data_IF_590425819078
#
_entry.id   IF_590425819078
#
_cell.length_a   1.000
_cell.length_b   1.000
_cell.length_c   1.000
_cell.angle_alpha   90.00
_cell.angle_beta   90.00
_cell.angle_gamma   90.00
#
_symmetry.space_group_name_H-M   'P 1'
#
loop_
_entity.id
_entity.type
_entity.pdbx_description
1 polymer ?
#
# COMPACT_ATOMS: atom_id res chain seq x y z
N UNK A 1 -15.08 77.54 -38.90
CA UNK A 1 -14.83 76.27 -37.67
C UNK A 1 -14.96 75.32 -38.26
N UNK A 2 -14.05 74.94 -38.38
CA UNK A 2 -13.90 73.06 -38.37
C UNK A 2 -13.48 72.34 -37.37
N UNK A 3 -14.43 71.52 -37.11
CA UNK A 3 -14.45 70.43 -36.19
C UNK A 3 -13.25 69.87 -36.31
N UNK A 4 -12.65 69.32 -35.64
CA UNK A 4 -11.54 68.35 -35.54
C UNK A 4 -12.05 66.89 -35.01
N UNK A 5 -12.61 66.07 -35.53
CA UNK A 5 -13.24 64.89 -34.68
C UNK A 5 -11.46 63.48 -34.04
N UNK A 6 -11.08 63.64 -33.39
CA UNK A 6 -10.18 63.26 -32.72
C UNK A 6 -10.43 61.68 -32.25
N UNK A 7 -9.88 60.22 -33.15
CA UNK A 7 -10.59 59.30 -33.03
C UNK A 7 -9.50 58.49 -31.96
N UNK A 8 -9.91 58.03 -30.78
CA UNK A 8 -9.16 57.85 -29.66
C UNK A 8 -9.43 56.16 -30.31
N UNK A 9 -7.66 55.34 -30.13
CA UNK A 9 -7.61 53.72 -30.89
C UNK A 9 -7.32 53.44 -29.27
N UNK A 10 -8.57 52.43 -29.39
CA UNK A 10 -8.86 51.76 -28.00
C UNK A 10 -7.92 50.09 -28.47
N UNK A 11 -6.10 50.33 -27.83
CA UNK A 11 -5.46 48.99 -27.68
C UNK A 11 -6.26 48.16 -26.90
N UNK A 12 -7.16 46.85 -27.31
CA UNK A 12 -7.38 45.87 -26.53
C UNK A 12 -6.47 45.15 -26.01
N UNK A 13 -5.68 44.88 -25.07
CA UNK A 13 -4.25 44.13 -24.74
C UNK A 13 -5.44 43.23 -24.15
N UNK A 14 -5.26 42.17 -25.46
CA UNK A 14 -5.40 40.62 -25.31
C UNK A 14 -4.55 40.04 -24.21
N UNK A 15 -4.74 40.26 -22.80
CA UNK A 15 -3.89 39.26 -21.97
C UNK A 15 -4.36 37.30 -21.99
N UNK A 16 -3.47 37.35 -23.02
CA UNK A 16 -3.63 35.65 -23.04
C UNK A 16 -2.91 35.09 -21.60
N UNK A 17 -4.35 34.49 -20.99
CA UNK A 17 -4.48 33.51 -19.88
C UNK A 17 -3.12 32.66 -20.56
N UNK A 18 -1.98 31.97 -20.32
CA UNK A 18 -1.32 30.91 -20.94
C UNK A 18 -1.46 30.04 -19.48
N UNK A 19 -2.35 29.21 -19.35
CA UNK A 19 -2.57 28.26 -19.05
C UNK A 19 -1.72 27.27 -18.68
N UNK A 20 -0.98 27.74 -17.98
CA UNK A 20 0.42 26.87 -17.32
C UNK A 20 -0.31 25.25 -17.01
N UNK A 21 -0.48 24.45 -18.27
CA UNK A 21 -0.51 23.26 -17.42
C UNK A 21 0.20 22.69 -16.75
N UNK A 22 -0.10 22.29 -15.69
CA UNK A 22 0.60 21.88 -14.65
C UNK A 22 1.24 20.50 -15.13
N UNK A 23 2.55 20.25 -16.52
CA UNK A 23 2.78 18.98 -16.99
C UNK A 23 4.11 18.51 -16.57
N UNK A 24 4.48 18.92 -15.70
CA UNK A 24 5.84 18.95 -15.07
C UNK A 24 5.73 18.50 -14.12
N UNK A 25 6.72 17.25 -13.59
CA UNK A 25 6.83 16.72 -12.39
C UNK A 25 7.26 17.21 -11.18
N UNK A 26 6.71 17.41 -10.17
CA UNK A 26 6.48 18.45 -9.13
C UNK A 26 7.28 17.80 -7.73
N UNK A 27 8.15 18.28 -7.37
CA UNK A 27 8.93 18.15 -6.38
C UNK A 27 8.41 17.70 -4.72
N UNK A 28 8.46 16.82 -4.20
CA UNK A 28 8.11 16.27 -2.90
C UNK A 28 9.26 16.65 -1.78
N UNK A 29 9.03 17.59 -1.28
CA UNK A 29 9.68 18.45 -0.20
C UNK A 29 10.02 17.28 1.00
N UNK A 30 11.21 16.76 1.83
CA UNK A 30 11.14 15.84 2.70
C UNK A 30 10.51 16.29 4.15
N UNK A 31 10.01 15.82 4.61
CA UNK A 31 9.33 15.76 6.16
C UNK A 31 10.59 15.15 7.12
N UNK A 32 10.68 15.99 8.38
CA UNK A 32 11.69 15.22 9.76
C UNK A 32 10.83 14.49 10.41
N UNK A 33 11.58 12.98 10.06
CA UNK A 33 10.67 11.91 10.78
C UNK A 33 11.87 11.58 12.03
N UNK A 34 11.06 10.86 12.81
CA UNK A 34 11.51 11.02 14.48
C UNK A 34 12.08 10.02 14.43
N UNK A 35 13.11 9.97 15.37
CA UNK A 35 14.18 8.93 15.46
C UNK A 35 14.06 7.72 16.14
N UNK A 36 14.12 6.35 16.07
CA UNK A 36 14.05 5.28 16.97
C UNK A 36 14.57 4.23 16.72
N UNK A 37 14.53 3.20 17.98
CA UNK A 37 15.25 2.40 17.68
C UNK A 37 14.90 0.78 17.04
N UNK A 38 15.13 0.51 15.46
CA UNK A 38 15.27 -0.58 14.45
C UNK A 38 14.67 -1.99 15.58
N UNK A 39 15.91 -2.46 16.62
CA UNK A 39 15.21 -3.53 17.21
C UNK A 39 14.36 -4.06 18.12
N UNK A 40 14.05 -2.31 18.67
CA UNK A 40 13.03 -1.66 19.64
C UNK A 40 11.48 -2.01 18.40
N UNK A 41 12.04 -1.51 17.21
CA UNK A 41 10.52 -1.48 16.77
C UNK A 41 10.53 -2.54 15.65
N UNK A 42 11.13 -3.56 15.50
CA UNK A 42 10.67 -5.35 14.87
C UNK A 42 10.12 -5.64 16.34
N UNK A 43 10.44 -5.88 17.49
CA UNK A 43 9.91 -6.35 18.44
C UNK A 43 8.30 -6.15 18.57
N UNK A 44 8.00 -4.76 18.36
CA UNK A 44 6.65 -4.16 18.59
C UNK A 44 5.82 -4.72 17.20
N UNK A 45 6.36 -4.46 15.84
CA UNK A 45 6.01 -5.24 14.87
C UNK A 45 5.37 -6.78 15.60
N UNK A 46 6.09 -7.61 15.16
CA UNK A 46 6.17 -9.10 15.66
C UNK A 46 5.03 -9.28 17.23
N UNK A 47 5.28 -8.72 17.88
CA UNK A 47 4.57 -9.18 18.99
C UNK A 47 3.45 -7.95 20.30
N UNK A 48 3.92 -6.55 19.37
CA UNK A 48 3.28 -5.71 19.83
C UNK A 48 1.83 -6.01 20.08
N UNK A 49 1.25 -4.63 21.21
CA UNK A 49 -0.08 -4.56 21.40
C UNK A 49 -0.69 -3.17 20.86
N UNK A 50 -0.55 -3.03 19.74
CA UNK A 50 -1.00 -1.58 18.85
C UNK A 50 -2.86 -2.42 18.35
N UNK A 51 -3.09 -3.26 19.03
CA UNK A 51 -4.47 -3.78 18.61
C UNK A 51 -5.06 -4.34 19.96
N UNK A 52 -6.04 -3.77 20.90
CA UNK A 52 -6.22 -4.12 22.06
C UNK A 52 -7.58 -4.73 22.43
N UNK A 53 -7.83 -5.18 20.83
CA UNK A 53 -9.28 -6.10 20.89
C UNK A 53 -9.16 -7.22 19.61
N UNK A 54 -9.46 -8.16 19.89
CA UNK A 54 -9.71 -9.23 18.86
C UNK A 54 -10.29 -10.68 19.49
N UNK A 55 -9.82 -11.57 18.59
CA UNK A 55 -9.79 -13.41 19.25
C UNK A 55 -9.69 -13.30 20.02
N UNK A 56 -10.47 -14.14 21.40
CA UNK A 56 -9.75 -15.02 22.52
C UNK A 56 -9.03 -15.94 22.36
N UNK A 57 -7.96 -16.18 22.81
CA UNK A 57 -6.56 -17.00 22.17
C UNK A 57 -7.24 -18.63 22.06
N UNK A 58 -7.85 -18.96 23.24
CA UNK A 58 -8.84 -20.33 23.80
C UNK A 58 -9.56 -20.50 22.12
N UNK A 59 -10.08 -19.42 22.05
CA UNK A 59 -10.82 -19.53 20.88
C UNK A 59 -10.25 -19.75 19.15
N UNK A 60 -9.30 -18.74 19.23
CA UNK A 60 -8.50 -19.17 17.66
C UNK A 60 -8.00 -20.97 17.76
N UNK A 61 -7.48 -20.89 18.92
CA UNK A 61 -7.03 -22.39 18.63
C UNK A 61 -7.86 -23.77 19.03
N UNK A 62 -9.53 -23.24 18.69
CA UNK A 62 -10.43 -24.31 18.01
C UNK A 62 -10.63 -23.89 16.75
N UNK A 63 -10.42 -22.93 16.54
CA UNK A 63 -11.13 -22.23 14.80
C UNK A 63 -9.76 -22.09 13.99
N UNK A 64 -8.98 -22.39 14.09
CA UNK A 64 -7.72 -22.02 13.15
C UNK A 64 -6.31 -23.58 13.87
N UNK A 65 -6.07 -23.73 12.79
CA UNK A 65 -4.62 -24.81 13.44
C UNK A 65 -3.86 -24.09 13.93
N UNK A 66 -3.24 -24.59 14.71
CA UNK A 66 -1.83 -23.94 15.53
C UNK A 66 -0.47 -23.84 14.51
N UNK A 67 0.17 -22.77 14.75
CA UNK A 67 1.37 -23.22 14.07
C UNK A 67 2.09 -24.48 14.33
N UNK A 68 3.06 -24.90 13.02
CA UNK A 68 4.23 -26.04 13.90
C UNK A 68 5.79 -24.87 13.92
N UNK A 69 5.33 -24.21 13.46
CA UNK A 69 7.08 -23.61 13.22
C UNK A 69 6.59 -22.02 13.30
N UNK A 70 7.69 -21.70 14.45
CA UNK A 70 7.68 -19.82 14.19
C UNK A 70 8.69 -18.95 13.17
N UNK A 71 8.03 -18.91 12.29
CA UNK A 71 9.06 -18.01 11.12
C UNK A 71 9.68 -16.94 11.69
N UNK A 72 9.19 -16.35 12.66
CA UNK A 72 9.35 -14.95 13.29
C UNK A 72 10.33 -15.58 14.49
N UNK A 73 10.53 -16.47 15.16
CA UNK A 73 10.93 -16.60 16.46
C UNK A 73 11.16 -16.02 17.62
N UNK A 74 9.20 -15.77 17.83
CA UNK A 74 8.71 -14.84 18.79
C UNK A 74 8.79 -15.88 20.43
N UNK A 75 8.43 -17.10 20.05
CA UNK A 75 8.64 -17.84 21.39
C UNK A 75 6.89 -17.71 21.61
N UNK A 76 6.57 -18.31 22.79
CA UNK A 76 5.59 -18.43 24.08
C UNK A 76 4.41 -18.55 23.03
N UNK A 77 3.33 -18.06 23.45
CA UNK A 77 1.98 -18.11 22.98
C UNK A 77 1.92 -17.28 21.30
N UNK A 78 3.09 -16.41 20.81
CA UNK A 78 3.32 -16.23 19.51
C UNK A 78 3.76 -16.84 18.65
N UNK A 79 4.44 -18.22 19.03
CA UNK A 79 4.66 -19.09 18.34
C UNK A 79 3.69 -19.64 17.81
N UNK A 80 2.66 -19.84 18.63
CA UNK A 80 1.10 -21.04 18.07
C UNK A 80 0.42 -20.23 17.17
N UNK A 81 0.53 -18.86 16.72
CA UNK A 81 -0.18 -18.13 15.71
C UNK A 81 0.49 -17.95 14.34
N UNK A 82 0.20 -18.04 13.63
CA UNK A 82 0.44 -17.62 12.22
C UNK A 82 1.57 -15.85 12.52
N UNK A 83 2.16 -15.75 11.62
CA UNK A 83 3.23 -14.92 11.60
C UNK A 83 2.29 -13.43 11.18
N UNK A 84 1.64 -13.08 11.07
CA UNK A 84 0.79 -12.39 10.55
C UNK A 84 -0.22 -12.00 11.70
N UNK A 85 -0.52 -12.75 12.96
CA UNK A 85 -0.99 -12.10 14.09
C UNK A 85 -0.23 -12.00 15.49
N UNK A 86 -0.32 -11.41 15.94
CA UNK A 86 0.30 -11.30 17.44
C UNK A 86 -0.62 -12.06 18.38
N UNK A 87 -0.19 -12.09 19.58
CA UNK A 87 -1.01 -12.79 21.14
C UNK A 87 -0.70 -11.44 22.16
N UNK A 88 -1.79 -11.27 22.49
CA UNK A 88 -1.31 -9.87 23.59
C UNK A 88 -2.24 -9.99 24.20
N UNK A 89 -2.27 -8.66 24.97
CA UNK A 89 -3.29 -8.82 26.30
C UNK A 89 -4.41 -7.53 25.81
N UNK A 90 -5.74 -7.72 26.23
CA UNK A 90 -7.20 -6.90 25.63
C UNK A 90 -6.33 -6.04 27.08
N UNK A 91 -7.67 -4.85 27.46
CA UNK A 91 -7.85 -3.85 28.57
C UNK A 91 -7.88 -4.82 29.59
N UNK A 92 -8.89 -5.91 29.60
CA UNK A 92 -9.09 -6.92 30.91
C UNK A 92 -8.55 -7.81 31.09
N UNK A 93 -6.62 -7.79 30.67
CA UNK A 93 -6.06 -8.80 31.03
C UNK A 93 -6.31 -9.97 30.52
N UNK A 94 -7.79 -10.09 29.29
CA UNK A 94 -7.87 -11.45 28.37
C UNK A 94 -6.62 -11.85 27.50
N UNK A 95 -6.33 -12.70 27.39
CA UNK A 95 -5.21 -12.96 25.83
C UNK A 95 -5.74 -13.36 24.99
N UNK A 96 -5.63 -12.57 23.69
CA UNK A 96 -6.14 -12.57 22.61
C UNK A 96 -5.08 -12.78 21.45
N UNK A 97 -5.86 -13.24 20.06
CA UNK A 97 -5.19 -13.01 18.73
C UNK A 97 -5.64 -11.85 17.73
N UNK A 98 -4.87 -10.67 17.45
CA UNK A 98 -4.64 -9.92 16.79
C UNK A 98 -4.13 -10.05 15.55
N UNK A 99 -4.95 -9.21 14.67
CA UNK A 99 -3.78 -9.12 12.78
C UNK A 99 -2.40 -7.88 13.64
N UNK A 100 -1.66 -8.63 12.59
CA UNK A 100 -0.15 -7.64 12.70
C UNK A 100 0.33 -6.76 11.05
N UNK A 101 1.08 -6.10 10.89
CA UNK A 101 1.57 -5.30 9.97
C UNK A 101 1.83 -6.29 8.65
N UNK A 102 2.54 -7.39 9.04
CA UNK A 102 2.51 -8.85 8.25
C UNK A 102 1.49 -9.22 7.85
N UNK A 103 0.32 -9.02 8.07
CA UNK A 103 -0.43 -9.61 7.20
C UNK A 103 -0.92 -8.36 5.65
N UNK A 104 -0.60 -7.45 5.46
CA UNK A 104 0.32 -7.17 4.46
C UNK A 104 1.44 -6.59 3.74
N UNK A 105 2.03 -6.96 4.72
CA UNK A 105 4.03 -6.91 4.75
C UNK A 105 4.51 -7.66 4.69
N UNK A 106 4.64 -8.82 4.68
CA UNK A 106 5.42 -10.23 4.62
C UNK A 106 4.51 -10.99 3.50
N UNK A 107 5.50 -11.83 2.64
CA UNK A 107 5.08 -12.55 1.97
C UNK A 107 6.10 -14.22 2.33
N UNK A 108 5.49 -15.19 2.26
CA UNK A 108 6.82 -16.31 1.69
C UNK A 108 6.98 -16.47 0.61
N UNK A 109 8.04 -16.39 -0.16
CA UNK A 109 8.70 -16.21 -1.05
C UNK A 109 10.03 -17.79 -0.84
N UNK A 110 10.05 -18.10 -1.89
CA UNK A 110 10.73 -19.36 -2.48
C UNK A 110 11.45 -20.17 -0.63
N UNK A 111 10.12 -20.46 -0.29
CA UNK A 111 10.12 -20.99 1.54
C UNK A 111 10.80 -20.42 2.47
N UNK A 112 10.90 -19.34 2.09
CA UNK A 112 11.65 -17.76 3.51
C UNK A 112 10.37 -16.79 3.18
N UNK A 113 10.06 -16.65 4.45
CA UNK A 113 9.13 -15.70 5.00
C UNK A 113 10.27 -14.03 4.68
N UNK A 114 9.63 -13.12 3.72
CA UNK A 114 10.04 -11.97 3.41
C UNK A 114 9.63 -10.92 4.37
N UNK A 115 9.78 -10.36 5.41
CA UNK A 115 9.31 -9.29 6.04
C UNK A 115 9.68 -8.06 5.08
N UNK A 116 8.45 -7.07 5.15
CA UNK A 116 8.85 -6.10 4.22
C UNK A 116 8.29 -6.33 3.02
N UNK A 117 8.32 -7.53 2.45
CA UNK A 117 7.75 -7.50 1.13
C UNK A 117 5.98 -7.24 1.04
N UNK A 118 5.35 -6.61 -0.48
CA UNK A 118 4.17 -6.87 0.25
C UNK A 118 3.37 -8.26 -0.27
N UNK A 119 2.37 -8.15 0.25
CA UNK A 119 1.80 -9.38 0.16
C UNK A 119 1.06 -9.09 -1.07
N UNK A 120 0.99 -9.87 -2.36
CA UNK A 120 0.35 -10.15 -3.38
C UNK A 120 -0.33 -11.47 -3.62
N UNK A 121 -0.79 -11.75 -2.49
CA UNK A 121 -1.64 -13.27 -2.64
C UNK A 121 -2.78 -13.38 -1.80
N UNK A 122 -3.24 -12.09 -0.99
CA UNK A 122 -4.11 -12.30 -0.30
C UNK A 122 -5.42 -11.99 -1.06
N UNK A 123 -5.92 -13.33 -0.14
CA UNK A 123 -7.68 -13.47 -0.66
C UNK A 123 -8.59 -12.53 -0.17
N UNK A 124 -8.95 -11.23 -0.76
CA UNK A 124 -9.94 -10.56 -0.05
C UNK A 124 -11.42 -10.62 -0.50
N UNK A 125 -11.64 -11.57 -1.93
CA UNK A 125 -12.90 -11.07 -2.53
C UNK A 125 -13.92 -11.44 -1.62
N UNK A 126 -15.09 -11.10 -2.51
CA UNK A 126 -16.27 -11.42 -1.96
C UNK A 126 -16.47 -13.01 -1.18
N UNK A 127 -15.84 -13.73 -2.06
CA UNK A 127 -16.35 -15.37 -1.08
C UNK A 127 -15.83 -15.13 0.37
N UNK A 128 -14.76 -14.42 0.84
CA UNK A 128 -14.86 -14.77 2.15
C UNK A 128 -16.02 -13.87 2.91
N UNK A 129 -16.82 -13.08 2.91
CA UNK A 129 -18.49 -12.69 3.39
C UNK A 129 -19.25 -13.78 3.88
N UNK A 130 -18.92 -14.95 3.42
CA UNK A 130 -19.43 -16.29 4.14
C UNK A 130 -18.74 -16.46 5.50
N UNK A 131 -17.13 -16.64 5.29
CA UNK A 131 -16.12 -17.05 6.08
C UNK A 131 -16.70 -16.05 7.26
N UNK A 132 -16.64 -15.14 7.19
CA UNK A 132 -17.15 -13.79 8.05
C UNK A 132 -18.00 -14.04 8.81
N UNK A 133 -19.44 -14.14 8.36
CA UNK A 133 -20.70 -14.78 8.64
C UNK A 133 -20.40 -15.65 10.00
N UNK A 134 -19.49 -16.71 9.66
CA UNK A 134 -19.72 -18.05 10.44
C UNK A 134 -18.56 -17.54 11.32
N UNK A 135 -17.76 -16.99 11.39
CA UNK A 135 -16.59 -16.45 12.61
C UNK A 135 -17.72 -15.98 13.29
N UNK A 136 -18.44 -14.88 13.18
CA UNK A 136 -19.58 -14.00 13.70
C UNK A 136 -20.12 -14.47 14.77
N UNK A 137 -20.87 -15.66 14.19
CA UNK A 137 -21.48 -16.94 14.91
C UNK A 137 -20.77 -17.42 15.63
N UNK A 138 -19.60 -18.19 15.39
CA UNK A 138 -19.04 -19.13 16.28
C UNK A 138 -18.80 -18.06 17.44
N UNK A 139 -17.79 -16.92 17.13
CA UNK A 139 -17.70 -15.91 18.32
C UNK A 139 -18.67 -15.16 19.58
N UNK A 140 -19.72 -15.06 18.81
CA UNK A 140 -21.48 -14.88 19.70
C UNK A 140 -21.12 -15.79 20.26
N UNK A 141 -21.61 -17.14 19.73
CA UNK A 141 -21.85 -18.20 20.62
C UNK A 141 -21.25 -18.59 21.83
N UNK A 142 -19.60 -18.55 21.38
CA UNK A 142 -18.23 -18.43 22.32
C UNK A 142 -18.53 -17.79 23.98
N UNK A 143 -18.49 -16.02 23.49
CA UNK A 143 -18.27 -15.06 24.29
C UNK A 143 -19.73 -15.11 25.22
N UNK A 144 -21.16 -15.67 24.91
CA UNK A 144 -21.92 -15.81 25.50
C UNK A 144 -21.79 -16.92 26.61
N UNK A 145 -20.81 -17.19 27.02
CA UNK A 145 -20.27 -18.34 27.71
C UNK A 145 -19.12 -17.36 28.98
N UNK A 146 -18.86 -16.20 28.69
CA UNK A 146 -17.53 -15.49 29.25
C UNK A 146 -17.57 -14.29 29.20
N UNK A 147 -18.23 -13.23 29.89
CA UNK A 147 -18.77 -12.41 30.03
C UNK A 147 -17.08 -11.19 29.66
N UNK A 148 -16.12 -11.20 30.18
CA UNK A 148 -14.43 -11.14 30.03
C UNK A 148 -14.19 -11.43 28.69
N UNK A 149 -14.50 -12.35 28.07
CA UNK A 149 -13.95 -12.99 27.00
C UNK A 149 -14.11 -12.11 25.22
N UNK A 150 -16.17 -11.95 26.54
CA UNK A 150 -16.97 -11.26 24.81
C UNK A 150 -16.44 -9.35 25.33
N UNK A 151 -15.85 -9.14 26.44
CA UNK A 151 -15.48 -7.71 26.56
C UNK A 151 -14.03 -7.38 25.74
N UNK A 152 -13.11 -8.58 25.57
CA UNK A 152 -12.15 -8.21 25.17
C UNK A 152 -11.91 -8.58 23.38
N UNK A 153 -13.37 -9.03 23.20
CA UNK A 153 -13.36 -9.06 21.37
C UNK A 153 -14.18 -8.27 20.86
N UNK A 154 -15.22 -7.25 22.01
CA UNK A 154 -16.29 -6.39 21.48
C UNK A 154 -15.86 -5.67 20.65
N UNK A 155 -15.05 -4.66 20.51
CA UNK A 155 -14.85 -3.92 19.63
C UNK A 155 -14.37 -4.31 18.34
N UNK A 156 -13.54 -5.36 18.08
CA UNK A 156 -13.11 -5.72 17.03
C UNK A 156 -14.32 -6.29 16.33
N UNK A 157 -15.01 -7.17 17.60
CA UNK A 157 -16.41 -7.40 16.07
C UNK A 157 -17.56 -6.33 15.94
N UNK A 158 -17.30 -5.64 16.63
CA UNK A 158 -18.32 -4.36 16.09
C UNK A 158 -17.48 -3.79 14.98
N UNK A 159 -16.56 -3.47 14.85
CA UNK A 159 -15.70 -3.07 13.44
C UNK A 159 -15.78 -4.25 12.43
N UNK A 160 -15.67 -5.63 12.87
CA UNK A 160 -15.94 -6.32 11.57
C UNK A 160 -17.33 -6.75 10.88
N UNK A 161 -18.46 -6.61 12.12
CA UNK A 161 -19.47 -6.68 11.44
C UNK A 161 -19.89 -5.13 10.86
N UNK A 162 -19.18 -4.21 11.07
CA UNK A 162 -20.17 -3.08 10.61
C UNK A 162 -18.97 -3.04 8.90
N UNK A 163 -17.94 -3.13 8.96
CA UNK A 163 -17.36 -2.88 7.82
C UNK A 163 -16.71 -4.26 7.24
N UNK A 164 -16.77 -5.40 7.93
CA UNK A 164 -16.14 -6.69 6.92
C UNK A 164 -16.82 -6.91 5.75
N UNK A 165 -18.23 -7.04 5.63
CA UNK A 165 -18.97 -6.92 4.36
C UNK A 165 -18.62 -5.84 3.54
N UNK A 166 -18.12 -5.18 3.21
CA UNK A 166 -17.64 -3.77 2.23
C UNK A 166 -16.03 -4.00 2.10
N UNK A 167 -15.17 -4.64 2.77
CA UNK A 167 -14.00 -5.06 2.34
C UNK A 167 -13.60 -6.32 1.40
N UNK A 168 -13.78 -6.27 0.23
CA UNK A 168 -13.08 -7.08 -0.72
C UNK A 168 -12.94 -6.09 -2.09
N UNK A 169 -12.42 -7.11 -2.90
CA UNK A 169 -11.47 -6.77 -3.93
C UNK A 169 -11.96 -7.30 -5.15
N UNK A 170 -11.90 -7.19 -6.26
CA UNK A 170 -12.78 -8.39 -7.32
C UNK A 170 -12.20 -9.84 -7.82
N UNK A 171 -10.66 -9.21 -7.27
CA UNK A 171 -9.55 -10.67 -7.78
C UNK A 171 -8.91 -11.03 -6.54
N UNK A 172 -7.97 -11.97 -6.30
CA UNK A 172 -6.84 -12.42 -5.82
C UNK A 172 -5.64 -11.80 -5.89
N UNK A 173 -5.41 -11.24 -4.77
CA UNK A 173 -3.91 -10.31 -5.18
C UNK A 173 -3.90 -9.06 -4.48
N UNK A 174 -4.58 -7.92 -5.26
CA UNK A 174 -5.26 -6.63 -4.88
C UNK A 174 -5.22 -6.69 -3.66
N UNK A 175 -5.01 -5.77 -2.52
CA UNK A 175 -5.41 -4.96 -1.71
C UNK A 175 -6.64 -3.96 -1.03
N UNK A 176 -7.50 -3.97 -0.49
CA UNK A 176 -8.44 -2.79 -0.04
C UNK A 176 -7.81 -1.77 1.16
N UNK A 177 -6.66 -1.80 0.90
CA UNK A 177 -6.40 -0.72 2.04
C UNK A 177 -7.50 0.40 1.86
N UNK A 178 -7.39 1.39 1.06
CA UNK A 178 -7.64 2.61 0.85
C UNK A 178 -8.93 2.30 1.25
N UNK A 179 -10.10 1.22 0.79
CA UNK A 179 -11.34 0.97 1.39
C UNK A 179 -11.30 1.08 2.81
N UNK A 180 -10.38 0.21 3.48
CA UNK A 180 -10.01 -0.23 5.21
C UNK A 180 -10.10 1.01 5.94
N UNK A 181 -9.40 2.11 5.21
CA UNK A 181 -8.67 3.66 5.97
C UNK A 181 -10.56 4.42 6.10
N UNK A 182 -10.63 4.37 4.71
CA UNK A 182 -12.53 4.84 4.72
C UNK A 182 -12.91 4.69 5.40
N UNK A 183 -13.10 3.33 5.47
CA UNK A 183 -14.18 2.64 6.45
C UNK A 183 -13.98 2.74 8.40
N UNK A 184 -12.70 2.77 8.05
CA UNK A 184 -12.26 3.19 9.65
C UNK A 184 -12.42 4.48 9.59
N UNK A 185 -12.13 5.46 9.48
CA UNK A 185 -12.49 7.04 9.38
C UNK A 185 -13.81 7.01 9.42
N UNK A 186 -14.69 6.52 8.67
CA UNK A 186 -15.89 6.90 8.59
C UNK A 186 -16.98 6.91 9.94
N UNK A 187 -16.43 5.75 10.77
CA UNK A 187 -16.69 5.70 12.09
C UNK A 187 -16.32 5.68 13.26
N UNK A 188 -15.15 7.19 13.12
CA UNK A 188 -14.72 7.58 13.89
C UNK A 188 -14.79 8.76 13.99
N UNK A 189 -14.87 9.53 15.18
CA UNK A 189 -14.43 10.83 15.37
C UNK A 189 -13.32 10.95 15.37
N UNK A 190 -12.83 12.80 14.67
CA UNK A 190 -11.39 12.60 13.96
C UNK A 190 -10.67 12.97 15.40
N UNK A 191 -11.29 13.53 16.13
CA UNK A 191 -10.54 14.21 17.27
C UNK A 191 -10.35 13.27 18.92
N UNK A 192 -11.52 12.53 18.59
CA UNK A 192 -11.25 11.73 20.12
C UNK A 192 -11.19 10.44 19.73
N UNK A 193 -11.36 10.06 18.13
CA UNK A 193 -11.47 8.71 17.90
C UNK A 193 -12.16 7.17 18.26
N UNK A 194 -13.33 7.80 19.16
CA UNK A 194 -14.75 7.46 19.83
C UNK A 194 -15.34 7.16 18.44
N UNK A 195 -16.16 5.34 18.32
CA UNK A 195 -16.24 5.11 17.52
C UNK A 195 -18.30 5.63 17.08
N UNK A 196 -18.49 5.72 16.24
CA UNK A 196 -19.94 6.61 15.55
C UNK A 196 -20.94 5.51 15.07
N UNK A 197 -21.44 4.55 15.28
CA UNK A 197 -22.36 4.23 14.83
C UNK A 197 -22.87 4.51 13.42
N UNK A 198 -23.09 5.66 12.37
CA UNK A 198 -23.11 5.89 11.42
C UNK A 198 -22.17 7.28 11.08
N UNK A 199 -21.67 6.44 10.07
CA UNK A 199 -20.82 7.03 8.92
C UNK A 199 -20.76 8.28 8.58
N UNK A 200 -19.70 9.04 8.93
CA UNK A 200 -19.60 10.55 8.96
C UNK A 200 -18.75 10.85 7.88
N UNK A 201 -18.20 10.33 6.98
CA UNK A 201 -17.60 10.04 5.43
C UNK A 201 -18.22 9.22 4.74
N UNK A 202 -18.32 9.99 3.18
CA UNK A 202 -18.76 9.09 2.32
C UNK A 202 -17.85 8.20 1.68
N UNK A 203 -18.02 7.19 1.67
CA UNK A 203 -16.76 5.79 1.57
C UNK A 203 -17.63 5.62 -0.26
N UNK A 204 -16.50 5.52 -1.01
CA UNK A 204 -16.76 4.98 -2.66
C UNK A 204 -17.39 3.81 -2.29
N UNK A 205 -18.60 3.53 -2.97
CA UNK A 205 -19.34 2.27 -3.50
C UNK A 205 -18.11 1.25 -4.14
N UNK A 206 -17.33 1.37 -5.31
CA UNK A 206 -16.04 0.87 -5.94
C UNK A 206 -14.87 0.76 -5.03
N UNK A 207 -14.47 -0.14 -4.76
CA UNK A 207 -13.21 -0.45 -4.36
C UNK A 207 -11.62 -0.09 -5.00
N UNK A 208 -11.24 0.98 -4.32
CA UNK A 208 -9.77 0.76 -5.18
C UNK A 208 -8.80 -0.21 -5.08
N UNK A 209 -8.40 -0.78 -5.90
CA UNK A 209 -7.22 -2.19 -5.80
C UNK A 209 -6.11 -1.19 -5.22
N UNK A 210 -5.52 -1.77 -4.21
CA UNK A 210 -3.99 -1.70 -4.24
C UNK A 210 -2.94 -2.34 -4.06
N UNK A 211 -1.93 -2.11 -4.68
CA UNK A 211 -0.29 -3.02 -4.68
C UNK A 211 -0.13 -3.02 -3.34
N UNK A 212 0.52 -3.90 -2.66
CA UNK A 212 1.21 -3.43 -0.72
C UNK A 212 3.07 -3.16 -1.55
N UNK A 213 2.88 -1.80 -1.80
CA UNK A 213 4.35 -1.57 -1.42
C UNK A 213 5.44 -2.17 -0.53
N UNK A 214 6.65 -2.32 -1.22
CA UNK A 214 7.53 -2.65 -0.38
C UNK A 214 8.59 -1.96 1.09
N UNK A 215 8.44 -2.20 1.98
CA UNK A 215 8.90 -1.04 3.19
C UNK A 215 10.12 -0.64 3.00
N UNK A 216 11.11 -1.34 2.46
CA UNK A 216 12.20 -0.70 2.10
C UNK A 216 12.48 0.22 1.14
N UNK A 217 11.60 0.44 0.52
CA UNK A 217 11.54 1.80 -0.29
C UNK A 217 11.36 2.81 0.33
N UNK A 218 10.48 2.84 1.53
CA UNK A 218 10.39 4.02 2.35
C UNK A 218 11.62 4.71 2.81
N UNK A 219 12.57 4.35 2.91
CA UNK A 219 13.59 5.10 3.56
C UNK A 219 14.43 6.38 2.54
N UNK A 220 14.09 6.21 1.14
CA UNK A 220 14.13 7.16 0.09
C UNK A 220 12.91 7.93 -0.42
N UNK A 221 12.00 7.79 0.14
CA UNK A 221 10.98 8.65 -0.32
C UNK A 221 10.16 9.56 0.55
N UNK A 222 9.86 10.33 0.38
CA UNK A 222 9.69 11.79 0.77
C UNK A 222 7.63 12.07 1.28
N UNK A 223 6.77 10.76 0.40
CA UNK A 223 5.53 10.73 0.73
C UNK A 223 5.49 9.20 0.87
N UNK A 224 4.39 8.76 1.32
CA UNK A 224 3.77 7.58 1.46
C UNK A 224 2.42 7.26 0.11
N UNK A 225 2.43 6.37 0.24
CA UNK A 225 1.50 5.81 -0.82
C UNK A 225 2.17 6.22 -2.30
N UNK A 226 1.11 5.13 -3.16
CA UNK A 226 1.70 5.30 -4.92
C UNK A 226 1.26 6.66 -5.39
N UNK A 227 0.31 7.71 -5.04
CA UNK A 227 -0.47 9.09 -5.55
C UNK A 227 0.32 9.71 -4.73
N UNK A 228 1.60 9.80 -4.09
CA UNK A 228 2.13 10.51 -2.88
C UNK A 228 1.45 11.56 -2.35
N UNK A 229 0.05 11.19 -1.60
CA UNK A 229 -0.41 12.14 -1.06
C UNK A 229 -0.43 12.24 0.68
N UNK A 230 0.42 10.90 1.12
CA UNK A 230 0.92 11.24 2.83
C UNK A 230 1.86 11.90 2.97
N UNK A 231 1.77 13.09 3.16
CA UNK A 231 2.93 13.89 4.00
C UNK A 231 3.40 13.96 5.25
N UNK A 232 4.25 14.18 5.64
CA UNK A 232 4.54 14.90 6.99
C UNK A 232 5.26 13.98 8.08
N UNK A 233 4.57 13.04 9.46
CA UNK A 233 5.35 12.25 10.04
C UNK A 233 4.64 10.71 9.19
N UNK A 234 5.29 9.83 9.22
CA UNK A 234 4.88 8.41 8.68
C UNK A 234 4.30 7.83 9.58
N UNK A 235 4.90 7.82 10.62
CA UNK A 235 4.64 6.70 12.00
C UNK A 235 3.30 7.08 12.41
N UNK A 236 2.60 8.34 12.12
CA UNK A 236 1.56 8.41 12.09
C UNK A 236 0.20 7.47 10.94
N UNK A 237 0.73 7.67 9.83
CA UNK A 237 0.36 6.95 8.76
C UNK A 237 0.40 5.32 9.01
N UNK A 238 1.46 4.95 9.57
CA UNK A 238 1.83 3.76 9.93
C UNK A 238 0.78 3.49 11.37
N UNK A 239 0.68 3.61 11.71
CA UNK A 239 -0.39 3.84 12.71
C UNK A 239 -2.03 3.52 12.39
N UNK A 240 -2.34 4.19 11.20
CA UNK A 240 -3.67 3.92 10.54
C UNK A 240 -4.56 2.87 10.99
N UNK A 241 -3.61 1.69 11.02
CA UNK A 241 -3.93 0.26 11.19
C UNK A 241 -5.25 -0.22 12.94
N UNK A 242 -4.71 0.90 13.56
CA UNK A 242 -4.94 0.93 14.82
C UNK A 242 -6.20 1.34 15.30
N UNK A 243 -6.78 2.06 14.37
CA UNK A 243 -8.38 2.71 14.33
C UNK A 243 -9.08 1.50 13.98
N UNK A 244 -8.77 0.09 13.93
CA UNK A 244 -9.43 -0.97 14.31
C UNK A 244 -10.16 -1.11 15.53
N UNK A 245 -9.11 -0.88 16.34
CA UNK A 245 -9.92 -1.14 17.94
C UNK A 245 -9.63 -0.19 18.77
N UNK A 246 -9.12 1.09 18.20
CA UNK A 246 -8.78 2.52 19.28
C UNK A 246 -10.11 2.59 19.05
N UNK A 247 -10.24 3.12 20.54
CA UNK A 247 -11.18 3.84 21.49
C UNK A 247 -11.25 5.23 21.46
N UNK A 248 -10.04 5.77 22.02
CA UNK A 248 -9.45 6.85 22.45
C UNK A 248 -8.32 7.53 22.17
N UNK A 249 -7.55 8.47 22.02
CA UNK A 249 -6.58 8.95 21.92
C UNK A 249 -5.32 9.11 23.10
N UNK A 250 -5.76 8.23 24.00
CA UNK A 250 -5.06 8.07 24.93
C UNK A 250 -4.07 6.64 24.46
N UNK A 251 -4.89 5.70 23.99
CA UNK A 251 -4.43 4.36 23.23
C UNK A 251 -3.46 4.73 22.11
N UNK A 252 -4.01 5.65 21.21
CA UNK A 252 -3.52 6.40 19.92
C UNK A 252 -1.84 7.09 20.00
N UNK A 253 -1.80 7.64 21.41
CA UNK A 253 -0.66 8.16 21.79
C UNK A 253 0.02 7.10 22.35
N UNK A 254 0.06 6.23 22.83
CA UNK A 254 0.65 4.88 23.56
C UNK A 254 1.11 4.62 22.33
N UNK A 255 0.29 4.11 21.39
CA UNK A 255 0.75 3.59 20.00
C UNK A 255 1.74 4.28 19.21
N UNK A 256 1.46 5.50 18.83
CA UNK A 256 2.29 6.75 18.78
C UNK A 256 4.00 6.72 19.21
N UNK A 257 4.08 6.24 20.55
CA UNK A 257 5.19 6.39 21.26
C UNK A 257 5.71 5.75 20.86
N UNK A 258 5.29 4.24 20.02
CA UNK A 258 6.04 3.27 19.31
C UNK A 258 6.62 3.41 17.72
N UNK A 259 6.09 4.12 17.72
CA UNK A 259 5.80 4.53 15.65
C UNK A 259 7.45 4.85 15.24
N UNK A 260 8.24 5.92 16.32
CA UNK A 260 9.61 6.30 15.43
C UNK A 260 10.73 5.02 15.64
N UNK A 261 10.29 3.85 16.33
CA UNK A 261 10.85 2.55 16.17
C UNK A 261 10.29 1.84 15.23
N UNK A 262 9.04 1.20 14.89
CA UNK A 262 8.54 1.09 14.07
C UNK A 262 9.35 1.46 12.38
N UNK A 263 9.28 2.75 12.17
CA UNK A 263 9.84 3.40 11.23
C UNK A 263 11.18 3.14 11.00
N UNK A 264 12.05 3.27 12.48
CA UNK A 264 14.12 2.90 12.06
C UNK A 264 13.73 1.30 11.80
N UNK A 265 12.75 0.60 12.22
CA UNK A 265 12.69 -1.07 11.92
C UNK A 265 12.16 -1.02 10.47
N UNK A 266 11.89 -0.31 10.18
CA UNK A 266 11.38 -0.12 8.13
C UNK A 266 12.71 0.28 7.24
N UNK A 267 13.18 0.98 7.80
CA UNK A 267 14.32 1.98 7.28
C UNK A 267 15.81 0.41 7.38
N UNK A 268 15.70 -0.03 8.65
CA UNK A 268 16.87 -0.77 8.29
C UNK A 268 16.70 -1.99 7.41
N UNK A 269 15.65 -2.50 6.94
CA UNK A 269 14.81 -3.40 5.79
C UNK A 269 15.96 -3.08 4.59
N UNK A 270 16.63 -4.34 4.37
CA UNK A 270 17.30 -3.70 2.94
C UNK A 270 16.25 -5.35 1.81
N UNK A 271 16.71 -4.45 0.79
CA UNK A 271 15.85 -5.50 -0.10
C UNK A 271 16.97 -6.52 -0.53
N UNK A 272 15.61 -7.56 -0.62
CA UNK A 272 16.74 -8.49 -0.88
C UNK A 272 17.52 -8.53 -2.37
N UNK A 273 18.44 -9.35 -2.64
CA UNK A 273 19.67 -9.47 -3.83
C UNK A 273 18.85 -10.16 -4.34
N UNK A 274 18.95 -10.18 -5.66
CA UNK A 274 18.55 -11.10 -6.55
C UNK A 274 19.80 -12.25 -6.87
N UNK A 275 18.75 -13.43 -6.55
CA UNK A 275 19.50 -14.98 -6.14
C UNK A 275 20.42 -15.53 -7.34
N UNK A 276 20.05 -15.23 -8.40
CA UNK A 276 20.98 -16.19 -9.54
C UNK A 276 22.02 -15.02 -10.69
N UNK A 277 22.58 -15.70 -11.02
CA UNK A 277 24.00 -14.86 -11.63
C UNK A 277 23.03 -14.33 -12.83
N UNK A 278 23.60 -13.08 -13.17
CA UNK A 278 23.00 -12.55 -14.19
C UNK A 278 23.92 -12.30 -15.20
N UNK A 279 24.08 -11.63 -16.25
CA UNK A 279 24.86 -10.78 -17.62
C UNK A 279 25.46 -9.78 -16.98
N UNK A 280 26.67 -9.54 -16.34
CA UNK A 280 27.03 -8.05 -16.29
C UNK A 280 27.62 -7.09 -17.41
N UNK A 281 27.91 -7.88 -18.52
CA UNK A 281 28.19 -6.94 -19.25
C UNK A 281 26.73 -6.37 -19.99
N UNK A 282 26.08 -6.71 -20.05
CA UNK A 282 24.28 -6.49 -20.63
C UNK A 282 23.87 -5.61 -19.90
N UNK A 283 23.89 -6.13 -18.25
CA UNK A 283 23.75 -5.04 -17.10
C UNK A 283 23.90 -3.84 -17.01
N UNK A 284 25.93 -4.03 -17.80
CA UNK A 284 26.49 -2.17 -17.87
C UNK A 284 25.85 -1.53 -19.11
N UNK A 285 25.50 -2.40 -20.41
CA UNK A 285 24.59 -1.53 -21.34
C UNK A 285 22.79 -1.33 -20.65
N UNK A 286 22.65 -1.91 -20.23
CA UNK A 286 21.23 -1.44 -19.44
C UNK A 286 21.38 -0.23 -18.55
N UNK A 287 22.29 -0.08 -17.60
CA UNK A 287 22.81 0.58 -16.76
C UNK A 287 22.42 2.01 -17.96
N UNK A 288 23.17 2.37 -18.77
CA UNK A 288 23.75 3.53 -19.93
C UNK A 288 22.11 3.52 -20.61
N UNK A 289 21.09 2.53 -20.84
CA UNK A 289 19.79 2.86 -21.30
C UNK A 289 18.96 3.42 -19.92
N UNK A 290 19.01 3.06 -19.12
CA UNK A 290 18.06 3.06 -17.88
C UNK A 290 18.45 4.60 -17.51
N UNK A 291 19.40 5.17 -17.48
CA UNK A 291 19.83 6.24 -17.11
C UNK A 291 19.42 7.37 -18.17
N UNK A 292 19.32 6.94 -19.41
CA UNK A 292 19.03 7.97 -20.36
C UNK A 292 17.37 7.92 -19.94
N UNK A 293 16.70 6.84 -20.21
CA UNK A 293 15.28 7.02 -20.74
C UNK A 293 14.47 7.12 -19.16
N UNK A 294 15.07 5.94 -17.69
CA UNK A 294 14.06 6.09 -16.53
C UNK A 294 14.80 6.83 -15.58
N UNK A 295 15.72 6.88 -15.27
CA UNK A 295 16.09 7.89 -13.97
C UNK A 295 16.31 8.85 -13.95
N UNK A 296 15.25 9.60 -14.87
CA UNK A 296 14.87 11.14 -14.54
C UNK A 296 13.58 11.26 -13.49
N UNK A 297 12.76 10.09 -13.22
CA UNK A 297 11.84 9.43 -12.62
C UNK A 297 12.65 8.83 -10.90
N UNK A 298 13.19 7.48 -11.47
CA UNK A 298 13.49 6.27 -10.70
C UNK A 298 14.45 6.81 -10.08
N UNK A 299 15.21 7.61 -10.49
CA UNK A 299 16.45 8.27 -10.12
C UNK A 299 17.79 7.11 -10.22
N UNK A 300 18.86 7.12 -9.73
CA UNK A 300 20.03 6.39 -9.80
C UNK A 300 20.42 5.45 -8.91
N UNK A 301 21.20 4.90 -9.07
CA UNK A 301 21.46 3.73 -8.16
C UNK A 301 23.46 3.46 -8.10
N UNK A 302 23.64 3.34 -7.14
CA UNK A 302 25.01 3.14 -6.71
C UNK A 302 25.49 3.64 -5.44
N UNK A 303 26.74 3.94 -5.05
CA UNK A 303 27.27 4.87 -4.39
C UNK A 303 26.84 6.51 -4.09
N UNK A 304 26.81 6.56 -5.25
CA UNK A 304 26.23 8.28 -5.48
C UNK A 304 24.95 8.21 -5.74
N UNK A 305 24.48 7.22 -5.52
CA UNK A 305 22.66 6.99 -6.33
C UNK A 305 21.75 8.21 -5.59
N UNK A 306 20.90 8.45 -6.32
CA UNK A 306 19.93 9.73 -5.98
C UNK A 306 18.30 9.68 -6.42
N UNK A 307 17.97 8.94 -5.45
CA UNK A 307 16.13 9.22 -5.61
C UNK A 307 15.24 10.86 -5.88
N UNK A 308 14.78 10.91 -6.72
CA UNK A 308 14.54 12.78 -7.72
C UNK A 308 13.28 12.67 -6.01
N UNK A 309 12.62 11.71 -5.84
CA UNK A 309 11.21 12.24 -4.80
C UNK A 309 10.13 13.36 -5.93
N UNK A 310 9.49 12.97 -7.12
CA UNK A 310 8.72 13.54 -8.07
C UNK A 310 7.54 13.07 -8.21
N UNK A 311 6.56 13.88 -7.56
CA UNK A 311 4.82 13.60 -8.11
C UNK A 311 4.77 13.55 -9.66
N UNK A 312 4.71 12.88 -10.75
CA UNK A 312 4.54 12.46 -11.63
C UNK A 312 3.14 12.94 -12.18
N UNK A 313 2.59 14.16 -13.14
CA UNK A 313 1.33 14.19 -13.20
C UNK A 313 0.80 12.94 -14.42
N UNK A 314 -0.81 12.62 -13.90
CA UNK A 314 -1.29 11.67 -14.76
C UNK A 314 -1.23 11.94 -16.23
N UNK A 315 -1.03 13.41 -16.77
CA UNK A 315 -0.82 13.35 -18.37
C UNK A 315 0.18 13.32 -18.91
N UNK A 316 1.42 13.12 -18.16
CA UNK A 316 3.26 12.08 -18.26
C UNK A 316 2.83 10.45 -18.16
N UNK A 317 1.88 10.08 -16.73
CA UNK A 317 2.38 8.31 -17.06
C UNK A 317 1.19 7.89 -17.37
N UNK A 318 0.22 8.51 -17.69
CA UNK A 318 -1.03 8.10 -17.96
C UNK A 318 -1.10 6.34 -17.31
N UNK A 319 -1.27 6.06 -16.26
CA UNK A 319 -1.68 5.16 -15.61
C UNK A 319 -3.17 5.10 -15.30
N UNK A 320 -3.73 3.90 -14.68
CA UNK A 320 -5.39 3.78 -14.32
C UNK A 320 -4.94 5.44 -12.80
N UNK A 321 -6.05 6.20 -13.70
CA UNK A 321 -6.24 7.29 -12.20
C UNK A 321 -6.95 7.19 -11.34
N UNK A 322 -8.18 6.14 -11.81
CA UNK A 322 -8.92 5.69 -10.41
C UNK A 322 -8.55 6.09 -8.72
N UNK A 323 -7.33 5.66 -8.80
CA UNK A 323 -6.78 6.07 -7.39
C UNK A 323 -6.62 7.40 -6.90
N UNK A 324 -6.06 7.99 -7.88
CA UNK A 324 -5.58 9.61 -7.58
C UNK A 324 -7.01 10.72 -7.64
N UNK A 325 -7.89 10.26 -8.93
CA UNK A 325 -9.42 10.81 -9.08
C UNK A 325 -9.96 10.49 -8.02
N UNK A 326 -10.16 9.72 -7.38
CA UNK A 326 -11.07 9.03 -5.91
C UNK A 326 -10.80 9.76 -5.09
N UNK A 327 -9.23 10.80 -4.69
CA UNK A 327 -9.28 11.62 -3.49
C UNK A 327 -9.91 13.17 -4.20
N UNK A 328 -10.09 13.18 -5.07
CA UNK A 328 -11.06 14.49 -5.28
C UNK A 328 -12.53 14.25 -5.48
N UNK A 329 -12.89 13.48 -6.00
CA UNK A 329 -14.02 12.43 -5.71
C UNK A 329 -15.05 12.80 -4.31
N UNK A 330 -14.03 11.80 -3.47
CA UNK A 330 -14.51 11.38 -2.16
C UNK A 330 -13.31 12.53 -1.09
N UNK A 331 -13.56 13.41 -1.13
CA UNK A 331 -12.72 14.49 -0.36
C UNK A 331 -12.73 14.07 1.24
N UNK A 332 -13.85 13.69 1.38
CA UNK A 332 -14.57 13.49 2.97
C UNK A 332 -13.33 12.90 3.85
N UNK A 333 -12.69 12.01 3.33
CA UNK A 333 -11.19 11.11 3.67
C UNK A 333 -10.84 12.29 4.16
N UNK A 334 -9.96 12.78 3.26
CA UNK A 334 -8.82 13.58 3.27
C UNK A 334 -9.01 15.02 4.19
N UNK A 335 -10.16 15.73 4.35
CA UNK A 335 -10.95 16.74 5.61
C UNK A 335 -10.81 15.69 6.95
N UNK A 336 -11.33 14.59 6.38
CA UNK A 336 -11.64 14.04 7.95
C UNK A 336 -10.19 13.83 8.54
N UNK A 337 -8.76 13.13 7.69
CA UNK A 337 -7.79 13.10 8.33
C UNK A 337 -7.17 14.46 8.61
N UNK A 338 -7.18 15.28 8.02
CA UNK A 338 -6.74 16.69 7.99
C UNK A 338 -6.93 17.42 9.27
N UNK A 339 -8.21 16.84 9.78
CA UNK A 339 -8.80 17.61 10.98
C UNK A 339 -8.75 17.07 12.13
N UNK A 340 -8.33 15.92 11.95
CA UNK A 340 -7.84 14.97 12.92
C UNK A 340 -6.93 14.55 14.23
N UNK A 341 -6.69 13.41 15.16
CA UNK A 341 -5.69 13.55 16.01
C UNK A 341 -4.12 13.73 15.01
N UNK A 342 -4.26 12.96 13.65
CA UNK A 342 -3.58 12.34 12.96
C UNK A 342 -2.63 13.88 12.74
N UNK A 343 -3.23 14.71 12.21
CA UNK A 343 -2.93 15.91 11.76
C UNK A 343 -2.25 17.38 12.81
N UNK A 344 -2.52 17.11 14.02
CA UNK A 344 -2.15 18.09 15.27
C UNK A 344 -1.08 17.28 15.80
N UNK A 345 -0.34 18.57 16.87
CA UNK A 345 0.57 18.57 17.51
C UNK A 345 2.36 18.48 16.74
N UNK A 346 3.12 17.98 17.75
CA UNK A 346 4.70 18.41 17.08
C UNK A 346 5.05 17.32 15.83
N UNK A 347 4.36 16.54 15.72
CA UNK A 347 4.81 15.97 14.46
C UNK A 347 3.83 15.35 13.99
N UNK A 348 3.28 16.43 13.16
CA UNK A 348 1.73 16.44 12.31
C UNK A 348 1.60 15.48 11.15
N UNK A 349 0.53 14.51 10.57
CA UNK A 349 0.58 14.20 9.36
C UNK A 349 -0.26 14.59 8.41
N UNK A 350 -0.38 14.79 6.93
CA UNK A 350 -1.91 15.14 6.61
C UNK A 350 -1.70 14.43 5.23
N UNK A 351 -2.69 14.91 4.70
CA UNK A 351 -3.01 13.98 3.10
C UNK A 351 -3.14 15.30 2.36
N UNK A 352 -2.22 15.38 1.25
CA UNK A 352 -2.08 16.59 0.38
C UNK A 352 -2.29 15.53 -1.07
N UNK A 353 -3.90 15.51 -1.90
CA UNK A 353 -4.12 14.96 -3.13
C UNK A 353 -2.99 15.68 -3.92
N UNK A 354 -2.70 14.58 -5.16
CA UNK A 354 -1.90 15.47 -6.56
C UNK A 354 -3.08 14.50 -7.69
N UNK A 355 -3.07 14.89 -9.07
CA UNK A 355 -3.58 14.22 -9.92
C UNK A 355 -2.14 13.75 -10.48
N UNK A 356 -1.71 12.08 -9.85
CA UNK A 356 -0.23 11.78 -10.35
C UNK A 356 0.00 11.03 -9.85
N UNK A 357 1.49 10.51 -9.94
CA UNK A 357 1.60 9.36 -9.10
C UNK A 357 3.09 9.28 -8.77
N UNK A 358 3.75 8.90 -7.56
CA UNK A 358 5.41 8.59 -7.64
C UNK A 358 5.89 7.36 -8.35
N UNK A 359 6.90 7.78 -9.23
CA UNK A 359 7.31 7.20 -9.20
C UNK A 359 8.35 6.15 -8.39
N UNK A 360 7.75 4.62 -8.20
CA UNK A 360 9.31 4.51 -7.16
C UNK A 360 10.37 4.06 -7.11
N UNK A 361 11.13 4.52 -5.89
CA UNK A 361 12.89 3.66 -6.18
C UNK A 361 12.33 2.29 -6.57
N UNK A 362 13.20 1.49 -7.21
CA UNK A 362 13.69 0.02 -7.39
C UNK A 362 14.41 -0.54 -7.46
N UNK A 363 14.71 -0.56 -5.80
CA UNK A 363 15.63 -0.99 -4.87
C UNK A 363 14.97 -2.41 -5.12
N UNK A 364 15.62 -3.72 -5.18
CA UNK A 364 14.47 -5.08 -4.96
C UNK A 364 13.51 -5.04 -5.54
N UNK A 365 13.45 -4.46 -6.92
CA UNK A 365 12.51 -4.93 -8.03
C UNK A 365 12.15 -5.95 -8.30
N UNK A 366 13.04 -6.72 -8.38
CA UNK A 366 12.93 -7.98 -8.91
C UNK A 366 12.26 -9.03 -8.41
N UNK A 367 11.90 -8.52 -6.90
CA UNK A 367 10.93 -9.74 -6.38
C UNK A 367 9.39 -9.05 -6.28
N UNK A 368 9.08 -7.49 -6.68
CA UNK A 368 8.05 -6.88 -6.15
C UNK A 368 6.77 -6.59 -7.16
N UNK A 369 6.58 -8.12 -8.09
CA UNK A 369 5.63 -8.37 -8.82
C UNK A 369 4.62 -9.11 -8.11
N UNK A 370 3.45 -8.47 -8.70
CA UNK A 370 3.20 -7.75 -10.33
C UNK A 370 3.21 -6.34 -10.12
N UNK A 371 3.58 -5.54 -11.00
CA UNK A 371 3.24 -4.33 -10.97
C UNK A 371 2.44 -3.26 -11.17
N UNK A 372 3.07 -2.18 -11.33
CA UNK A 372 1.78 -1.29 -10.95
C UNK A 372 1.54 -0.64 -9.94
N UNK A 373 0.83 0.35 -9.29
CA UNK A 373 0.44 0.55 -8.33
C UNK A 373 -1.00 -0.43 -7.50
N UNK A 374 -1.66 -0.91 -8.73
CA UNK A 374 -2.85 -1.64 -8.31
C UNK A 374 -2.36 -3.05 -9.06
N UNK A 375 -1.07 -3.96 -9.21
CA UNK A 375 -0.90 -5.16 -9.27
C UNK A 375 -0.77 -5.84 -10.77
N UNK A 376 -1.47 -4.65 -11.68
CA UNK A 376 -2.20 -5.21 -13.02
C UNK A 376 -1.10 -5.94 -13.90
N UNK A 377 0.38 -5.52 -13.83
CA UNK A 377 1.27 -6.25 -14.34
C UNK A 377 1.97 -7.40 -13.89
N UNK A 378 2.23 -8.61 -14.90
CA UNK A 378 2.95 -9.40 -14.21
C UNK A 378 4.43 -9.25 -14.48
N UNK A 379 5.06 -8.69 -15.09
CA UNK A 379 6.23 -8.74 -15.05
C UNK A 379 6.87 -7.67 -15.70
N UNK A 380 8.10 -7.73 -15.44
CA UNK A 380 9.01 -5.58 -16.02
C UNK A 380 9.21 -6.25 -17.38
N UNK A 381 9.15 -7.67 -18.01
CA UNK A 381 9.19 -6.88 -19.30
C UNK A 381 8.10 -6.47 -19.66
N UNK A 382 6.91 -7.03 -19.02
CA UNK A 382 5.49 -6.15 -19.80
C UNK A 382 5.11 -4.92 -19.50
N UNK A 383 5.88 -4.57 -18.43
CA UNK A 383 6.03 -2.79 -17.89
C UNK A 383 6.99 -2.38 -19.07
N UNK A 384 8.26 -2.72 -19.50
CA UNK A 384 8.93 -2.34 -20.71
C UNK A 384 8.73 -2.44 -22.17
N UNK A 385 7.02 -2.99 -22.10
CA UNK A 385 6.47 -3.45 -23.29
C UNK A 385 5.16 -3.59 -23.24
N UNK A 386 4.82 -2.48 -23.23
CA UNK A 386 3.22 -2.27 -23.00
C UNK A 386 2.48 -3.00 -24.31
N UNK A 387 2.76 -3.18 -25.21
CA UNK A 387 2.03 -4.49 -26.28
C UNK A 387 1.92 -5.77 -26.03
N UNK A 388 2.73 -6.29 -25.04
CA UNK A 388 2.52 -7.56 -24.46
C UNK A 388 1.65 -7.84 -23.48
N UNK A 389 1.36 -6.69 -23.09
CA UNK A 389 0.42 -6.35 -21.10
C UNK A 389 -0.94 -7.31 -21.69
N UNK A 390 -1.25 -8.42 -21.10
CA UNK A 390 -2.39 -8.99 -20.82
C UNK A 390 -3.52 -8.07 -20.38
N UNK A 391 -5.18 -8.07 -21.13
CA UNK A 391 -6.33 -8.35 -20.59
C UNK A 391 -6.60 -8.41 -19.72
N UNK A 392 -6.73 -9.95 -19.59
CA UNK A 392 -6.77 -10.84 -18.73
C UNK A 392 -5.67 -12.13 -18.69
N UNK A 393 -4.83 -12.09 -17.53
CA UNK A 393 -4.21 -12.73 -17.11
C UNK A 393 -4.73 -13.71 -15.60
N UNK A 394 -4.38 -15.17 -15.17
CA UNK A 394 -4.06 -15.94 -14.04
C UNK A 394 -2.33 -16.07 -14.30
N UNK A 395 -1.84 -16.64 -12.85
CA UNK A 395 -0.89 -16.75 -12.38
C UNK A 395 -1.14 -18.33 -11.34
N UNK A 396 0.04 -18.80 -10.99
CA UNK A 396 0.21 -19.53 -9.55
C UNK A 396 0.07 -18.36 -8.59
N UNK A 397 -0.11 -18.57 -7.07
CA UNK A 397 0.22 -17.76 -6.10
C UNK A 397 1.22 -18.72 -5.41
N UNK A 398 2.08 -19.73 -5.92
CA UNK A 398 3.38 -20.42 -5.55
C UNK A 398 4.57 -19.82 -6.27
N UNK A 399 5.28 -19.35 -5.75
CA UNK A 399 6.20 -18.68 -5.70
C UNK A 399 7.33 -19.60 -6.43
N UNK A 400 7.88 -20.74 -6.51
CA UNK A 400 8.53 -21.70 -7.11
C UNK A 400 7.87 -21.18 -8.91
N UNK A 401 6.63 -20.45 -9.68
CA UNK A 401 6.45 -20.42 -10.75
C UNK A 401 6.97 -18.77 -11.27
N UNK A 402 7.78 -18.54 -10.49
CA UNK A 402 7.80 -16.77 -10.60
C UNK A 402 9.01 -16.99 -11.66
N UNK A 403 9.20 -15.89 -12.54
CA UNK A 403 9.96 -15.95 -14.10
C UNK A 403 11.04 -14.89 -13.73
N UNK A 404 12.34 -15.70 -12.94
CA UNK A 404 13.33 -14.84 -12.72
C UNK A 404 14.08 -13.80 -13.86
N UNK A 405 14.04 -14.53 -15.32
CA UNK A 405 14.57 -13.96 -16.40
C UNK A 405 13.62 -12.36 -16.98
N UNK A 406 12.39 -12.60 -16.77
CA UNK A 406 11.32 -11.79 -17.29
C UNK A 406 11.12 -10.56 -16.13
N UNK A 407 11.61 -10.86 -14.69
CA UNK A 407 10.68 -10.27 -13.51
C UNK A 407 9.63 -10.32 -13.49
N UNK A 408 9.15 -11.64 -12.76
CA UNK A 408 7.65 -11.56 -12.40
C UNK A 408 7.18 -13.10 -12.49
N UNK A 409 5.57 -13.01 -12.50
CA UNK A 409 5.06 -14.06 -12.43
C UNK A 409 4.93 -14.78 -13.70
N UNK A 410 5.44 -16.39 -13.81
CA UNK A 410 4.47 -16.76 -14.90
C UNK A 410 2.95 -16.63 -15.05
N UNK A 411 2.41 -16.20 -15.70
CA UNK A 411 1.19 -15.91 -16.17
C UNK A 411 0.80 -16.59 -17.51
N UNK A 412 -1.01 -17.02 -17.54
CA UNK A 412 -1.02 -17.24 -18.71
C UNK A 412 -2.22 -16.48 -19.11
N UNK A 413 -1.79 -16.04 -20.15
CA UNK A 413 -3.23 -14.93 -21.43
C UNK A 413 -4.33 -15.20 -21.24
N UNK A 414 -5.74 -14.93 -20.90
CA UNK A 414 -7.00 -15.32 -21.40
C UNK A 414 -7.59 -14.65 -22.35
N UNK A 415 -8.96 -15.23 -23.16
CA UNK A 415 -9.90 -14.26 -23.87
C UNK A 415 -10.63 -13.34 -23.59
N UNK A 416 -11.04 -13.86 -22.34
CA UNK A 416 -12.12 -13.43 -21.76
C UNK A 416 -12.04 -13.33 -20.05
N UNK A 417 -12.64 -12.54 -19.46
CA UNK A 417 -12.58 -12.19 -17.88
C UNK A 417 -13.10 -13.99 -17.41
N UNK A 418 -12.67 -14.22 -16.37
CA UNK A 418 -13.35 -15.37 -15.47
C UNK A 418 -13.49 -15.48 -14.33
N UNK A 419 -13.36 -16.35 -13.07
CA UNK A 419 -13.39 -16.30 -11.98
C UNK A 419 -12.15 -15.38 -11.49
N UNK A 420 -12.33 -15.10 -9.87
CA UNK A 420 -11.44 -14.20 -9.06
C UNK A 420 -9.80 -14.78 -8.79
N UNK A 421 -9.93 -15.61 -9.79
CA UNK A 421 -8.16 -16.01 -10.30
C UNK A 421 -7.75 -15.51 -11.35
N UNK A 422 -8.73 -14.51 -11.97
CA UNK A 422 -8.40 -13.92 -13.22
C UNK A 422 -8.57 -12.35 -12.87
N UNK A 423 -7.21 -12.10 -13.50
CA UNK A 423 -6.48 -10.52 -13.33
C UNK A 423 -7.52 -9.68 -14.55
N UNK A 424 -8.40 -9.03 -14.20
CA UNK A 424 -9.48 -8.30 -15.32
C UNK A 424 -8.68 -7.04 -15.01
N UNK A 425 -7.95 -6.46 -16.21
CA UNK A 425 -7.63 -5.07 -16.80
C UNK A 425 -8.61 -4.15 -17.10
N UNK A 426 -9.94 -4.54 -17.12
CA UNK A 426 -10.99 -3.88 -17.90
C UNK A 426 -12.19 -2.68 -16.94
N UNK A 427 -11.85 -3.49 -15.47
CA UNK A 427 -12.68 -2.96 -14.31
C UNK A 427 -11.98 -1.72 -13.78
N UNK A 428 -12.57 -0.46 -13.83
CA UNK A 428 -11.96 0.63 -13.69
C UNK A 428 -11.01 0.17 -11.73
N UNK A 429 -10.23 1.09 -11.92
CA UNK A 429 -9.50 0.58 -10.92
C UNK A 429 -7.88 -0.44 -11.10
N UNK A 430 -8.00 -1.26 -11.91
CA UNK A 430 -7.41 -2.68 -12.11
C UNK A 430 -6.94 -2.25 -13.59
N UNK A 431 -6.79 -1.03 -14.40
CA UNK A 431 -6.14 -1.13 -15.56
C UNK A 431 -4.80 -1.04 -15.82
N UNK A 432 -4.22 -1.59 -16.46
CA UNK A 432 -3.12 -1.98 -16.83
C UNK A 432 -1.90 -1.10 -17.96
N UNK A 433 -2.87 -0.40 -18.17
CA UNK A 433 -2.33 0.83 -19.30
C UNK A 433 -1.47 2.17 -18.69
N UNK A 434 -1.26 3.00 -19.67
CA UNK A 434 0.12 3.97 -19.15
C UNK A 434 1.54 3.18 -19.09
N UNK A 435 2.29 4.30 -18.68
CA UNK A 435 3.52 3.88 -18.50
C UNK A 435 4.17 3.26 -19.91
N UNK A 436 4.09 3.93 -21.08
CA UNK A 436 5.08 3.27 -22.08
C UNK A 436 6.73 3.99 -22.36
N UNK A 437 7.03 4.34 -21.57
CA UNK A 437 8.16 4.53 -21.49
C UNK A 437 9.79 3.76 -22.01
N UNK A 438 8.94 2.41 -22.38
CA UNK A 438 9.74 1.53 -22.59
C UNK A 438 9.43 0.83 -24.35
N UNK A 439 8.50 1.77 -24.48
CA UNK A 439 8.00 0.85 -25.80
C UNK A 439 8.87 1.38 -26.97
N UNK A 440 9.61 2.15 -26.70
CA UNK A 440 10.46 2.54 -28.23
C UNK A 440 11.72 1.74 -27.95
N UNK A 441 12.16 0.82 -26.62
CA UNK A 441 12.92 0.24 -26.59
C UNK A 441 13.12 -1.33 -27.61
N UNK A 442 14.42 -0.95 -28.53
CA UNK A 442 14.22 -2.19 -29.39
C UNK A 442 13.91 -3.79 -28.08
N UNK A 443 14.11 -5.27 -28.45
CA UNK A 443 13.73 -6.62 -27.36
C UNK A 443 15.43 -6.40 -26.64
N UNK A 444 16.25 -6.25 -27.70
CA UNK A 444 17.87 -6.49 -26.96
C UNK A 444 18.14 -5.21 -25.77
N UNK A 445 17.21 -4.27 -25.98
CA UNK A 445 17.89 -3.20 -25.03
C UNK A 445 16.57 -3.16 -23.53
N UNK A 446 15.10 -3.77 -23.57
CA UNK A 446 14.54 -4.25 -23.03
C UNK A 446 15.32 -5.31 -22.27
N UNK A 447 15.83 -6.25 -22.67
CA UNK A 447 16.71 -6.92 -22.06
C UNK A 447 17.46 -6.71 -20.89
N UNK A 448 18.66 -5.97 -22.11
CA UNK A 448 19.57 -5.04 -21.42
C UNK A 448 19.01 -4.78 -19.82
N UNK A 449 18.06 -3.81 -20.16
CA UNK A 449 17.50 -2.89 -18.93
C UNK A 449 17.10 -4.00 -17.65
N UNK A 450 16.30 -5.38 -18.27
CA UNK A 450 15.99 -6.20 -17.23
C UNK A 450 17.48 -6.63 -16.47
N UNK A 451 18.37 -6.98 -16.84
CA UNK A 451 19.63 -7.53 -16.81
C UNK A 451 20.31 -6.58 -15.67
N UNK A 452 20.08 -5.26 -16.02
CA UNK A 452 20.83 -3.62 -15.33
C UNK A 452 19.80 -4.06 -13.70
N UNK A 453 18.17 -4.12 -13.76
CA UNK A 453 17.60 -4.28 -12.87
C UNK A 453 17.15 -5.26 -11.94
N UNK A 454 17.89 -6.24 -12.14
CA UNK A 454 18.30 -7.41 -11.21
C UNK A 454 19.58 -7.20 -10.14
N UNK A 455 20.23 -6.26 -10.74
CA UNK A 455 21.45 -5.42 -9.64
C UNK A 455 20.90 -4.47 -8.35
N UNK A 456 19.58 -4.07 -8.72
CA UNK A 456 18.70 -3.14 -7.82
C UNK A 456 18.48 -3.81 -6.50
#
# INVERSE_FOLDING_TARGET
>A
MKKIITLGSISLICFSFIHFIEDDPVPIPASKQRVGNADAGYQYVITGDYVKSGIPFGLYGLLFKKEKTDLLNRGGDNAQVRFDFNVVKAYNDETIVVPNCLQCHAEVFDGKLMVGLGNSSGDFTADQKLNSKFMEKAMNTYMKLSPKKYEAARDFLRVYQTIGTQLFTEMIGPNPADRLAALLAAHRDPETFQWNEKSSVVVPQQVIPSDVPAWWLLKKKNAMFYNGFGRGDFGKFLMGSTLLTTGDTNHAREVDGHMPDVLAFIYSIQPPKYPFAFDEKLAGEGKIIFEVTCSRCHGTYGPAGQYPNLLIPESIIGTDSFLNKSNYQYSDLIDWYNKSWFSKGDHPAKLAPFNGYIAPPLDGVWITAPYFHNGSVPTIEAVLNSKIRPTYWTRSFDSTNYDHEKLGWQYRSLPAPGDKHVYNTTIAGYGNYGHQFGDHLTDAERKAVIEYLKTL
#
